data_IF_314420476233
#
_entry.id   IF_314420476233
#
_cell.length_a   1.000
_cell.length_b   1.000
_cell.length_c   1.000
_cell.angle_alpha   90.00
_cell.angle_beta   90.00
_cell.angle_gamma   90.00
#
_symmetry.space_group_name_H-M   'P 1'
#
loop_
_entity.id
_entity.type
_entity.pdbx_description
1 polymer ?
#
# COMPACT_ATOMS: atom_id res chain seq x y z
N UNK A 1 0.58 -8.97 -5.07
CA UNK A 1 1.53 -8.27 -3.40
C UNK A 1 0.52 -8.55 -2.40
N UNK A 2 -0.24 -7.56 -2.75
CA UNK A 2 -1.22 -7.01 -1.42
C UNK A 2 -2.65 -8.06 -0.96
N UNK A 3 -3.21 -9.00 -2.31
CA UNK A 3 -4.29 -9.36 -2.25
C UNK A 3 -3.79 -10.96 -1.25
N UNK A 4 -2.45 -11.24 -1.35
CA UNK A 4 -2.01 -12.68 -1.04
C UNK A 4 -1.75 -12.42 0.35
N UNK A 5 -1.05 -11.35 0.71
CA UNK A 5 -0.96 -10.73 2.15
C UNK A 5 -1.97 -10.47 3.37
N UNK A 6 -3.40 -9.87 2.67
CA UNK A 6 -4.16 -9.64 3.15
C UNK A 6 -5.07 -11.70 3.49
N UNK A 7 -4.79 -12.28 2.36
CA UNK A 7 -5.26 -13.63 2.80
C UNK A 7 -4.65 -14.30 4.15
N UNK A 8 -2.68 -14.20 3.88
CA UNK A 8 -2.70 -14.87 4.56
C UNK A 8 -2.82 -14.19 6.32
N UNK A 9 -3.00 -13.11 6.27
CA UNK A 9 -3.62 -12.16 7.79
C UNK A 9 -5.05 -13.01 7.95
N UNK A 10 -5.70 -12.84 7.41
CA UNK A 10 -7.33 -13.53 7.52
C UNK A 10 -7.11 -14.90 7.94
N UNK A 11 -6.17 -15.62 7.36
CA UNK A 11 -5.84 -17.05 7.85
C UNK A 11 -5.17 -16.94 8.99
N UNK A 12 -5.12 -15.86 9.84
CA UNK A 12 -4.28 -16.07 11.52
C UNK A 12 -5.33 -14.80 12.22
N UNK A 13 -6.27 -14.78 11.69
CA UNK A 13 -7.90 -13.90 12.25
C UNK A 13 -7.42 -12.63 12.64
N UNK A 14 -6.72 -11.74 11.56
CA UNK A 14 -6.29 -10.61 12.26
C UNK A 14 -7.96 -9.69 11.31
N UNK A 15 -8.53 -8.49 12.33
CA UNK A 15 -9.41 -7.93 11.60
C UNK A 15 -8.52 -6.80 10.95
N UNK A 16 -8.99 -6.72 9.47
CA UNK A 16 -8.48 -5.84 8.53
C UNK A 16 -9.48 -5.00 7.92
N UNK A 17 -8.80 -3.97 7.54
CA UNK A 17 -9.25 -3.02 7.16
C UNK A 17 -8.90 -2.41 5.60
N UNK A 18 -9.07 -2.68 4.87
CA UNK A 18 -8.48 -2.34 3.42
C UNK A 18 -8.58 -1.46 2.73
N UNK A 19 -8.24 -0.26 2.02
CA UNK A 19 -8.23 0.63 1.76
C UNK A 19 -7.85 1.22 0.00
N UNK A 20 -8.67 1.18 -0.71
CA UNK A 20 -8.31 1.60 -2.19
C UNK A 20 -9.33 1.91 -2.83
N UNK A 21 -8.82 2.70 -4.34
CA UNK A 21 -10.37 2.79 -5.49
C UNK A 21 -10.99 1.91 -5.49
N UNK A 22 -11.44 1.13 -4.73
CA UNK A 22 -12.68 0.16 -5.07
C UNK A 22 -12.71 -0.85 -5.54
N UNK A 23 -12.08 -1.11 -6.81
CA UNK A 23 -11.55 -2.59 -7.42
C UNK A 23 -10.80 -3.67 -7.30
N UNK A 24 -11.71 -4.88 -7.73
CA UNK A 24 -11.03 -5.70 -6.79
C UNK A 24 -10.51 -6.62 -8.38
N UNK A 25 -9.46 -7.04 -8.06
CA UNK A 25 -8.87 -8.24 -8.87
C UNK A 25 -9.32 -9.43 -9.20
N UNK A 26 -9.09 -10.46 -10.15
CA UNK A 26 -9.45 -11.90 -10.16
C UNK A 26 -10.28 -12.03 -9.15
N UNK A 27 -10.48 -13.05 -8.35
CA UNK A 27 -10.95 -13.64 -7.56
C UNK A 27 -10.79 -13.00 -5.92
N UNK A 28 -10.13 -11.57 -5.70
CA UNK A 28 -10.07 -11.08 -4.56
C UNK A 28 -11.33 -10.14 -4.04
N UNK A 29 -12.15 -10.15 -5.12
CA UNK A 29 -13.55 -9.87 -4.52
C UNK A 29 -14.45 -10.77 -4.33
N UNK A 30 -14.60 -11.76 -4.39
CA UNK A 30 -15.11 -12.99 -3.95
C UNK A 30 -14.09 -13.87 -2.53
N UNK A 31 -12.90 -14.02 -2.64
CA UNK A 31 -12.10 -14.93 -1.79
C UNK A 31 -11.62 -13.68 -0.45
N UNK A 32 -11.60 -12.53 -1.02
CA UNK A 32 -11.05 -11.13 0.78
C UNK A 32 -12.05 -10.31 0.75
N UNK A 33 -12.90 -9.62 -0.07
CA UNK A 33 -13.61 -8.76 0.20
C UNK A 33 -14.73 -8.91 1.57
N UNK A 34 -15.25 -10.39 1.15
CA UNK A 34 -16.62 -10.68 1.90
C UNK A 34 -15.98 -10.51 3.60
N UNK A 35 -14.35 -10.66 3.87
CA UNK A 35 -14.07 -11.15 4.99
C UNK A 35 -13.39 -9.62 5.68
N UNK A 36 -13.55 -8.41 4.69
CA UNK A 36 -12.49 -7.54 5.43
C UNK A 36 -13.30 -5.86 5.28
N UNK A 37 -13.35 -5.35 6.13
CA UNK A 37 -13.71 -3.66 5.83
C UNK A 37 -13.01 -3.42 4.76
N UNK A 38 -14.09 -2.84 3.90
CA UNK A 38 -13.42 -1.51 2.92
C UNK A 38 -14.12 -0.41 3.40
N UNK A 39 -12.55 0.55 2.32
CA UNK A 39 -12.70 1.75 2.38
C UNK A 39 -12.18 2.23 1.49
N UNK A 40 -13.33 3.20 0.53
CA UNK A 40 -12.93 3.46 -1.12
C UNK A 40 -11.98 4.64 -0.51
N UNK A 41 -11.21 5.16 -1.42
CA UNK A 41 -10.60 6.51 -1.61
C UNK A 41 -9.07 6.14 -2.60
N UNK A 42 -8.95 7.36 -2.88
CA UNK A 42 -7.65 7.42 -4.20
C UNK A 42 -6.97 8.80 -3.45
N UNK A 43 -5.64 7.97 -2.65
CA UNK A 43 -4.95 8.83 -2.36
C UNK A 43 -3.95 9.73 -2.84
N UNK A 44 -4.04 9.08 -4.37
CA UNK A 44 -2.50 9.65 -4.99
C UNK A 44 -3.59 10.83 -6.44
N UNK A 45 -4.37 10.90 -6.11
CA UNK A 45 -5.07 12.20 -7.11
C UNK A 45 -5.94 13.15 -6.19
N UNK A 46 -6.05 12.94 -4.65
CA UNK A 46 -6.91 13.52 -3.92
C UNK A 46 -6.07 13.44 -2.14
N UNK A 47 -5.75 14.64 -2.03
CA UNK A 47 -5.59 15.04 -0.10
C UNK A 47 -6.03 13.88 0.58
N UNK A 48 -5.94 13.23 1.64
CA UNK A 48 -6.78 12.23 2.72
C UNK A 48 -7.52 13.07 3.08
N UNK A 49 -7.48 14.42 3.33
CA UNK A 49 -8.61 15.44 3.71
C UNK A 49 -9.97 14.66 3.21
N UNK A 50 -10.08 14.76 1.83
CA UNK A 50 -11.19 14.64 1.16
C UNK A 50 -11.72 12.61 1.31
N UNK A 51 -10.24 11.87 1.91
CA UNK A 51 -11.17 10.38 2.12
C UNK A 51 -11.44 10.38 3.57
N UNK A 52 -12.66 10.90 3.48
CA UNK A 52 -13.62 10.98 5.14
C UNK A 52 -13.62 9.71 5.83
N UNK A 53 -14.30 8.67 4.83
CA UNK A 53 -14.56 7.36 5.65
C UNK A 53 -13.19 6.97 6.11
N UNK A 54 -11.99 6.96 5.54
CA UNK A 54 -10.40 6.58 5.92
C UNK A 54 -10.22 7.57 7.22
N UNK A 55 -10.34 8.90 7.28
CA UNK A 55 -10.18 9.41 8.04
C UNK A 55 -11.32 9.31 9.40
N UNK A 56 -12.42 8.75 9.40
CA UNK A 56 -12.98 8.26 10.58
C UNK A 56 -13.22 6.89 10.88
N UNK A 57 -12.01 6.19 10.30
CA UNK A 57 -11.81 4.86 11.11
C UNK A 57 -10.59 5.09 11.53
N UNK A 58 -9.64 5.79 11.08
CA UNK A 58 -8.46 6.66 12.14
C UNK A 58 -8.77 7.11 13.37
N UNK A 59 -9.78 8.17 13.38
CA UNK A 59 -10.20 8.50 14.32
C UNK A 59 -11.25 7.67 15.14
N UNK A 60 -11.74 6.97 14.72
CA UNK A 60 -12.32 5.42 16.28
C UNK A 60 -11.55 4.92 16.24
N UNK A 61 -10.29 4.40 15.85
CA UNK A 61 -9.75 3.47 15.84
C UNK A 61 -8.47 3.99 16.63
N UNK A 62 -8.29 3.62 18.27
CA UNK A 62 -7.22 3.91 19.05
C UNK A 62 -6.02 3.70 18.52
N UNK A 63 -5.32 2.21 17.91
CA UNK A 63 -4.84 1.92 17.88
C UNK A 63 -4.44 0.37 16.48
N UNK A 64 -3.39 0.92 15.87
CA UNK A 64 -3.39 -0.22 14.37
C UNK A 64 -1.91 -1.07 14.71
N UNK A 65 -2.27 -2.44 14.75
CA UNK A 65 -0.93 -3.26 15.52
C UNK A 65 0.18 -2.82 14.10
N UNK A 66 -0.76 -3.10 12.83
CA UNK A 66 0.42 -3.09 11.47
C UNK A 66 -0.39 -2.18 10.78
N UNK A 67 0.48 -1.44 9.80
CA UNK A 67 -0.22 -0.72 8.77
C UNK A 67 0.77 -1.08 7.57
N UNK A 68 0.48 -1.40 6.75
CA UNK A 68 0.87 -2.24 5.33
C UNK A 68 0.82 -1.17 3.99
N UNK A 69 1.53 -0.04 3.42
CA UNK A 69 1.57 0.83 2.73
C UNK A 69 2.10 -0.17 1.36
N UNK A 70 0.92 -0.79 0.10
CA UNK A 70 1.48 -1.26 -1.56
C UNK A 70 1.41 0.02 -2.15
N UNK A 71 1.09 1.54 -2.32
CA UNK A 71 0.58 2.24 -3.02
C UNK A 71 1.16 3.62 -3.14
N UNK A 72 2.40 4.08 -2.02
CA UNK A 72 2.08 5.15 -1.72
C UNK A 72 3.81 5.29 -3.20
N UNK A 73 3.46 5.77 -3.79
CA UNK A 73 4.50 6.38 -4.95
C UNK A 73 5.40 7.49 -4.65
N UNK A 74 4.59 8.89 -4.12
CA UNK A 74 4.88 9.80 -3.94
C UNK A 74 5.05 10.55 -2.45
N UNK A 75 5.96 11.03 -2.30
CA UNK A 75 6.77 11.22 -0.78
C UNK A 75 5.59 11.83 0.31
N UNK A 76 4.84 12.90 -0.92
CA UNK A 76 3.78 13.50 0.05
C UNK A 76 2.92 12.39 0.38
N UNK A 77 2.08 11.93 0.10
CA UNK A 77 1.18 10.45 0.32
C UNK A 77 1.93 9.87 1.70
N UNK A 78 3.14 9.69 1.46
CA UNK A 78 3.52 8.80 2.77
C UNK A 78 3.25 9.68 3.79
N UNK A 79 3.78 11.20 3.80
CA UNK A 79 3.92 12.31 5.23
C UNK A 79 2.89 12.38 5.48
N UNK A 80 1.72 12.40 4.46
CA UNK A 80 0.17 12.52 5.18
C UNK A 80 -0.78 11.48 5.61
N UNK A 81 -0.11 10.34 4.90
CA UNK A 81 -0.31 8.79 6.03
C UNK A 81 0.28 9.00 7.22
N UNK A 82 1.51 9.20 7.75
CA UNK A 82 2.08 9.34 8.67
C UNK A 82 1.76 10.28 9.34
N UNK A 83 1.69 11.75 9.29
CA UNK A 83 0.76 12.77 9.69
C UNK A 83 -0.46 12.18 10.72
N UNK A 84 -1.47 11.56 9.80
CA UNK A 84 -2.71 11.13 10.63
C UNK A 84 -2.48 10.02 11.21
N UNK A 85 -1.84 8.83 11.00
CA UNK A 85 -1.61 7.77 12.07
C UNK A 85 -0.33 7.68 13.18
N UNK A 86 -0.23 9.08 13.35
CA UNK A 86 0.95 9.68 14.14
C UNK A 86 0.97 9.07 15.90
N UNK A 87 1.56 8.19 16.59
CA UNK A 87 0.92 7.68 17.53
C UNK A 87 -0.01 6.84 17.93
N UNK A 88 -0.62 6.01 16.57
CA UNK A 88 -2.10 5.22 16.49
C UNK A 88 -1.31 3.94 16.09
N UNK A 89 0.21 3.72 15.55
CA UNK A 89 0.58 2.74 14.72
C UNK A 89 1.74 2.10 15.76
N UNK A 90 1.75 0.73 15.64
CA UNK A 90 2.45 -0.35 16.09
C UNK A 90 3.82 -0.70 15.17
N UNK A 91 3.56 -0.94 13.78
CA UNK A 91 4.71 -1.09 12.74
C UNK A 91 3.59 -0.88 11.16
N UNK A 92 4.25 0.10 10.86
CA UNK A 92 4.68 0.80 9.46
C UNK A 92 5.13 0.06 8.62
N UNK A 93 4.90 -0.42 7.54
CA UNK A 93 5.51 -1.27 6.37
C UNK A 93 5.10 -0.57 5.12
N UNK A 94 5.96 0.01 4.49
CA UNK A 94 6.19 0.14 3.67
C UNK A 94 6.77 -0.37 2.23
N UNK A 95 6.09 -0.49 1.07
CA UNK A 95 6.09 -1.26 0.16
C UNK A 95 7.21 -0.56 -1.05
N UNK A 96 8.10 -0.01 -1.02
CA UNK A 96 8.76 0.35 -2.34
C UNK A 96 9.32 -0.03 -3.52
N UNK A 97 9.70 0.19 -4.47
CA UNK A 97 9.99 -0.73 -5.59
C UNK A 97 11.73 -0.66 -5.73
N UNK A 98 12.57 -1.29 -5.54
CA UNK A 98 14.05 -1.23 -6.23
C UNK A 98 14.53 -0.15 -7.50
N UNK A 99 13.37 0.37 -7.94
CA UNK A 99 13.67 1.02 -9.52
C UNK A 99 13.90 2.50 -9.04
N UNK A 100 13.35 2.58 -7.59
CA UNK A 100 13.56 4.20 -6.63
C UNK A 100 14.73 4.30 -6.29
N UNK A 101 15.67 3.23 -6.27
CA UNK A 101 17.13 3.02 -6.10
C UNK A 101 17.69 3.13 -6.87
N UNK A 102 18.95 3.79 -6.78
CA UNK A 102 19.83 3.71 -7.88
C UNK A 102 20.75 2.26 -7.91
N UNK A 103 20.29 1.03 -7.54
CA UNK A 103 20.99 -0.11 -7.73
C UNK A 103 20.57 -0.40 -9.27
N UNK A 104 20.59 0.21 -10.36
CA UNK A 104 20.38 -0.37 -11.43
C UNK A 104 21.57 0.70 -12.57
N UNK A 105 22.60 0.32 -13.16
CA UNK A 105 23.51 0.78 -14.15
C UNK A 105 22.46 1.77 -15.37
N UNK A 106 22.09 3.18 -15.48
CA UNK A 106 21.63 3.48 -16.18
C UNK A 106 22.27 2.73 -17.79
N UNK A 107 21.37 2.21 -18.59
CA UNK A 107 22.42 1.50 -19.91
C UNK A 107 21.71 3.15 -21.06
N UNK A 108 22.98 2.87 -21.94
CA UNK A 108 23.02 3.57 -23.04
C UNK A 108 21.85 3.26 -23.77
N UNK A 109 21.45 4.69 -24.68
CA UNK A 109 19.99 4.30 -25.47
C UNK A 109 20.32 3.31 -26.62
N UNK A 110 21.06 2.64 -27.17
CA UNK A 110 21.35 2.14 -28.28
C UNK A 110 20.99 0.84 -28.65
N UNK A 111 20.96 0.07 -27.31
CA UNK A 111 20.57 -0.92 -27.52
C UNK A 111 19.16 -1.46 -26.61
N UNK A 112 18.04 -1.35 -27.56
CA UNK A 112 16.58 -1.73 -27.48
C UNK A 112 16.66 -2.99 -26.72
N UNK A 113 17.24 -3.39 -25.56
CA UNK A 113 16.70 -4.68 -25.14
C UNK A 113 15.93 -4.14 -23.34
N UNK A 114 15.12 -5.02 -23.21
CA UNK A 114 14.93 -4.81 -21.75
C UNK A 114 15.25 -5.26 -20.70
N UNK A 115 14.77 -4.12 -19.60
CA UNK A 115 15.60 -4.48 -18.09
C UNK A 115 15.69 -5.83 -18.12
N UNK A 116 16.66 -6.45 -17.15
CA UNK A 116 16.89 -7.60 -16.49
C UNK A 116 17.00 -7.79 -15.16
N UNK A 117 16.44 -8.81 -14.28
CA UNK A 117 16.60 -8.62 -12.59
C UNK A 117 18.09 -9.08 -12.96
N UNK A 118 18.84 -9.13 -13.24
CA UNK A 118 20.36 -9.38 -13.28
C UNK A 118 21.06 -7.95 -13.17
N UNK A 119 20.28 -6.97 -13.83
CA UNK A 119 21.13 -5.56 -13.74
C UNK A 119 20.88 -4.59 -12.81
N UNK A 120 20.60 -5.41 -11.75
CA UNK A 120 20.58 -4.53 -10.14
C UNK A 120 21.56 -4.97 -9.74
N UNK A 121 22.96 -3.55 -9.29
CA UNK A 121 24.25 -3.42 -8.55
C UNK A 121 23.42 -3.77 -7.46
N UNK A 122 24.68 -4.71 -6.38
CA UNK A 122 24.19 -4.75 -4.62
C UNK A 122 25.25 -3.20 -4.38
#
# INVERSE_FOLDING_TARGET
IGSEVISKMLERNYKITVVSRGNWYFDSGTRIKPHVKQVICDRENSDLEYCTDLLQVINETAHFDIVIDFSAYKPEVISEALEYLNGKVGLYIYISTDSVYEVSVPRPPETGTVSKETDARR
#
